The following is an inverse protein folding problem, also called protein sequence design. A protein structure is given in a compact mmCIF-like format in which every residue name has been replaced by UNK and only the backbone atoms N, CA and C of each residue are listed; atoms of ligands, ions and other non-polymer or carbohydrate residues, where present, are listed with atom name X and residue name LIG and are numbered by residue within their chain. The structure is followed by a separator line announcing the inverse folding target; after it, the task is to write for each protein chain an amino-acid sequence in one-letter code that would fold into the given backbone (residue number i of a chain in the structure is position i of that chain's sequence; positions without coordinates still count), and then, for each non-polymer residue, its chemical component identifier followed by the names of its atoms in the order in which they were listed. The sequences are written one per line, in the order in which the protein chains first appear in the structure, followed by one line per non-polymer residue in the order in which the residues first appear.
data_IF_971005087866
#
_entry.id   IF_971005087866
#
_cell.length_a   1.000
_cell.length_b   1.000
_cell.length_c   1.000
_cell.angle_alpha   90.00
_cell.angle_beta   90.00
_cell.angle_gamma   90.00
#
_symmetry.space_group_name_H-M   'P 1'
#
loop_
_entity.id
_entity.type
_entity.pdbx_description
1 polymer ?
#
# COMPACT_ATOMS: atom_id res chain seq x y z
N UNK A 1 -1.56 20.59 5.74
CA UNK A 1 -2.05 19.47 4.79
C UNK A 1 -1.98 18.39 5.63
N UNK A 2 -3.53 17.93 5.84
CA UNK A 2 -4.09 16.57 6.68
C UNK A 2 -4.37 15.54 6.04
N UNK A 3 -3.01 14.69 6.41
CA UNK A 3 -3.19 13.09 5.46
C UNK A 3 -4.55 12.45 6.13
N UNK A 4 -5.13 11.73 5.06
CA UNK A 4 -6.01 10.83 5.60
C UNK A 4 -5.53 9.81 6.12
N UNK A 5 -5.81 8.75 7.37
CA UNK A 5 -4.76 7.42 7.19
C UNK A 5 -6.33 6.88 7.26
N UNK A 6 -6.15 5.84 6.25
CA UNK A 6 -6.89 4.42 6.30
C UNK A 6 -7.05 3.19 7.41
N UNK A 7 -7.27 3.23 7.67
CA UNK A 7 -7.40 1.60 8.92
C UNK A 7 -8.28 1.25 9.14
N UNK A 8 -7.93 -0.14 8.86
CA UNK A 8 -8.97 -1.37 8.88
C UNK A 8 -8.95 -2.17 10.23
N UNK A 9 -10.06 -1.86 11.14
CA UNK A 9 -10.59 -2.39 12.00
C UNK A 9 -11.46 -3.99 11.47
N UNK A 10 -11.78 -4.93 11.86
CA UNK A 10 -12.18 -6.08 11.73
C UNK A 10 -12.75 -6.43 11.00
N UNK A 11 -13.88 -5.41 10.14
CA UNK A 11 -14.93 -5.17 9.27
C UNK A 11 -15.00 -4.32 8.30
N UNK A 12 -14.39 -2.56 8.91
CA UNK A 12 -14.67 -1.60 8.80
C UNK A 12 -13.09 -0.95 7.99
N UNK A 13 -13.36 -0.37 6.90
CA UNK A 13 -12.23 0.32 6.48
C UNK A 13 -12.39 1.77 7.19
N UNK A 14 -11.61 2.27 7.85
CA UNK A 14 -12.01 3.70 8.65
C UNK A 14 -10.88 4.93 7.96
N UNK A 15 -11.09 5.92 7.60
CA UNK A 15 -10.43 7.31 7.08
C UNK A 15 -10.68 8.38 8.23
N UNK A 16 -9.49 8.03 8.84
CA UNK A 16 -9.08 8.73 10.04
C UNK A 16 -8.34 10.05 9.51
N UNK A 17 -9.16 11.47 9.80
CA UNK A 17 -8.49 13.37 9.50
C UNK A 17 -9.59 13.90 9.58
N UNK A 18 -9.76 15.41 9.86
CA UNK A 18 -10.48 16.15 10.22
C UNK A 18 -10.74 17.36 9.45
N UNK A 19 -9.79 17.28 8.34
CA UNK A 19 -9.66 18.01 6.99
C UNK A 19 -9.09 16.99 6.14
N UNK A 20 -10.12 17.10 5.15
CA UNK A 20 -9.45 16.57 3.42
C UNK A 20 -9.37 18.28 3.13
N UNK A 21 -8.44 18.55 2.98
CA UNK A 21 -7.93 19.01 2.27
C UNK A 21 -6.67 19.19 1.01
N UNK A 22 -8.19 18.98 -0.07
CA UNK A 22 -7.54 18.83 -1.17
C UNK A 22 -7.02 19.97 -2.30
N UNK A 23 -5.95 20.25 -2.53
CA UNK A 23 -5.00 21.05 -3.36
C UNK A 23 -5.70 20.73 -5.09
N UNK A 24 -6.41 21.64 -5.61
CA UNK A 24 -7.20 21.68 -6.62
C UNK A 24 -6.22 21.26 -7.71
N UNK A 25 -6.27 20.67 -9.21
CA UNK A 25 -5.74 20.37 -10.41
C UNK A 25 -7.03 19.96 -11.05
N UNK A 26 -7.74 20.53 -11.78
CA UNK A 26 -8.98 20.16 -12.03
C UNK A 26 -9.00 19.26 -12.91
N UNK A 27 -9.96 18.47 -12.53
CA UNK A 27 -10.43 17.25 -13.87
C UNK A 27 -9.47 15.62 -13.69
N UNK A 28 -8.75 15.64 -12.72
CA UNK A 28 -8.03 14.55 -12.74
C UNK A 28 -9.07 13.38 -11.59
N UNK A 29 -8.53 12.26 -12.62
CA UNK A 29 -9.13 10.71 -11.31
C UNK A 29 -8.22 10.49 -11.12
N UNK A 30 -8.16 10.32 -9.73
CA UNK A 30 -7.07 9.79 -8.55
C UNK A 30 -7.87 8.01 -8.42
N UNK A 31 -6.96 7.18 -8.54
CA UNK A 31 -7.26 5.64 -8.34
C UNK A 31 -6.42 5.09 -7.09
N UNK A 32 -7.36 4.34 -6.36
CA UNK A 32 -6.58 3.35 -5.40
C UNK A 32 -7.06 1.95 -5.25
N UNK A 33 -6.64 1.32 -5.61
CA UNK A 33 -6.54 -0.20 -5.54
C UNK A 33 -6.53 -0.72 -4.31
N UNK A 34 -7.78 -0.85 -3.39
CA UNK A 34 -7.85 -1.89 -2.10
C UNK A 34 -8.03 -3.15 -2.25
N UNK A 35 -6.87 -4.33 -1.51
CA UNK A 35 -6.80 -4.98 -1.32
C UNK A 35 -6.87 -5.59 0.35
N UNK A 36 -7.16 -6.24 0.97
CA UNK A 36 -7.03 -7.20 2.11
C UNK A 36 -5.98 -7.81 2.15
N UNK A 37 -5.25 -7.99 3.25
CA UNK A 37 -4.38 -9.09 3.44
C UNK A 37 -4.63 -9.89 4.94
N UNK A 38 -5.71 -11.23 4.55
CA UNK A 38 -6.03 -12.06 5.84
C UNK A 38 -5.14 -12.37 6.26
N UNK A 39 -4.20 -12.43 6.36
CA UNK A 39 -2.62 -13.48 6.79
C UNK A 39 -2.07 -12.12 7.67
N UNK A 40 -2.05 -11.05 7.03
CA UNK A 40 -1.17 -9.67 8.00
C UNK A 40 -2.49 -8.98 9.13
N UNK A 41 -3.75 -9.54 8.66
CA UNK A 41 -4.65 -8.45 9.07
C UNK A 41 -4.24 -7.03 8.71
N UNK A 42 -4.24 -6.98 7.89
CA UNK A 42 -3.81 -5.33 7.24
C UNK A 42 -5.03 -5.34 5.49
N UNK A 43 -5.34 -3.90 5.86
CA UNK A 43 -5.23 -3.26 4.21
C UNK A 43 -4.24 -2.84 3.90
N UNK A 44 -4.12 -2.71 2.72
CA UNK A 44 -3.47 -2.80 1.50
C UNK A 44 -3.65 -1.82 0.56
N UNK A 45 -2.56 -0.89 -0.08
CA UNK A 45 -3.15 0.11 -1.15
C UNK A 45 -2.18 0.03 -2.48
N UNK A 46 -2.80 0.08 -3.39
CA UNK A 46 -1.93 0.05 -4.63
C UNK A 46 -0.82 -1.29 -4.81
N UNK A 47 -0.77 -2.17 -4.83
CA UNK A 47 -0.60 -3.09 -5.25
C UNK A 47 0.48 -3.59 -5.88
N UNK A 48 1.74 -3.33 -6.47
CA UNK A 48 3.11 -3.18 -7.03
C UNK A 48 3.77 -4.66 -7.33
N UNK A 49 3.61 -5.04 -8.16
CA UNK A 49 4.27 -6.40 -8.83
C UNK A 49 5.64 -6.28 -9.12
N UNK A 50 6.48 -7.28 -9.17
CA UNK A 50 8.02 -7.30 -9.73
C UNK A 50 8.32 -8.98 -9.81
N UNK A 51 9.08 -8.85 -10.71
CA UNK A 51 10.07 -9.94 -11.31
C UNK A 51 11.18 -10.35 -10.61
N UNK A 52 11.56 -11.56 -10.39
CA UNK A 52 13.12 -11.44 -9.52
C UNK A 52 14.23 -11.06 -10.35
N UNK A 53 14.14 -10.98 -11.57
CA UNK A 53 14.91 -10.17 -12.18
C UNK A 53 15.70 -8.98 -12.45
N UNK A 54 14.38 -8.14 -11.57
CA UNK A 54 14.89 -6.40 -11.24
C UNK A 54 15.79 -6.44 -9.70
N UNK A 55 15.63 -7.85 -9.27
CA UNK A 55 16.03 -7.50 -7.27
C UNK A 55 17.83 -7.89 -7.91
N UNK A 56 18.11 -6.21 -7.27
CA UNK A 56 19.93 -6.36 -7.22
C UNK A 56 20.20 -7.46 -5.76
N UNK A 57 21.04 -8.46 -6.17
CA UNK A 57 21.68 -9.35 -4.83
C UNK A 57 23.02 -8.48 -4.50
N UNK A 58 23.54 -8.20 -3.32
CA UNK A 58 24.74 -7.97 -3.23
C UNK A 58 25.01 -8.31 -1.87
N UNK A 59 26.40 -8.44 -1.29
CA UNK A 59 27.12 -8.64 0.13
C UNK A 59 27.05 -7.16 1.05
N UNK A 60 26.72 -6.24 0.37
CA UNK A 60 26.45 -4.99 1.24
C UNK A 60 26.00 -4.16 0.74
N UNK A 61 24.99 -4.17 -0.49
CA UNK A 61 23.50 -3.30 -0.73
C UNK A 61 22.87 -4.34 -1.51
N UNK A 62 21.60 -4.68 -1.27
CA UNK A 62 20.53 -4.87 -1.84
C UNK A 62 19.26 -3.76 -2.52
N UNK A 63 18.67 -4.17 -3.84
CA UNK A 63 17.99 -3.67 -4.37
C UNK A 63 16.57 -3.63 -4.92
N UNK A 64 15.75 -3.43 -5.21
CA UNK A 64 14.59 -3.61 -5.93
C UNK A 64 14.12 -2.69 -6.78
N UNK A 65 14.35 -2.78 -8.69
CA UNK A 65 14.14 -1.84 -9.07
C UNK A 65 12.48 -1.82 -9.93
N UNK A 66 11.62 -1.16 -8.93
CA UNK A 66 10.26 -0.53 -10.12
C UNK A 66 10.03 0.74 -10.17
N UNK A 67 10.00 0.68 -11.39
CA UNK A 67 9.44 1.53 -12.91
C UNK A 67 8.76 2.26 -12.25
N UNK A 68 9.12 4.28 -11.68
CA UNK A 68 8.20 4.75 -11.04
C UNK A 68 7.48 4.65 -10.07
N UNK A 69 7.81 3.80 -9.25
CA UNK A 69 7.03 4.03 -8.09
C UNK A 69 6.68 4.81 -7.22
N UNK A 70 5.73 5.28 -6.24
CA UNK A 70 5.19 6.27 -5.44
C UNK A 70 5.74 6.10 -4.04
N UNK A 71 6.35 4.96 -3.93
CA UNK A 71 6.75 4.40 -2.46
C UNK A 71 7.55 5.88 -2.06
N UNK A 72 7.76 6.08 -0.74
CA UNK A 72 8.32 7.41 0.21
C UNK A 72 9.19 5.98 0.83
N UNK A 73 10.38 6.64 1.02
CA UNK A 73 11.02 6.14 2.72
C UNK A 73 10.29 6.22 4.16
N UNK A 74 10.16 5.27 4.82
CA UNK A 74 9.60 5.17 5.48
C UNK A 74 7.96 4.67 5.64
N UNK A 75 7.91 4.38 4.15
CA UNK A 75 6.01 3.51 4.15
C UNK A 75 6.65 1.98 4.60
N UNK A 76 5.39 1.49 5.22
CA UNK A 76 5.21 0.09 5.52
C UNK A 76 4.76 -0.21 4.16
N UNK A 77 5.20 -1.67 4.39
CA UNK A 77 4.87 -2.52 2.99
C UNK A 77 4.85 -3.70 3.10
N UNK A 78 3.73 -4.19 3.07
CA UNK A 78 3.90 -5.87 2.82
C UNK A 78 4.49 -6.66 1.68
N UNK A 79 5.21 -7.64 1.98
CA UNK A 79 5.69 -8.78 0.96
C UNK A 79 5.04 -9.69 0.83
N UNK A 80 4.90 -10.15 -0.49
CA UNK A 80 4.06 -11.54 -0.98
C UNK A 80 4.55 -12.19 -2.08
N UNK A 81 5.48 -13.02 -1.77
CA UNK A 81 5.81 -13.95 -3.11
C UNK A 81 4.75 -14.89 -3.54
N UNK A 82 4.63 -15.11 -5.40
CA UNK A 82 3.65 -15.93 -5.31
C UNK A 82 3.80 -17.60 -5.32
N UNK A 83 5.62 -17.86 -5.47
CA UNK A 83 5.97 -19.14 -4.94
C UNK A 83 6.43 -18.84 -3.26
N UNK A 84 5.31 -19.55 -2.46
CA UNK A 84 5.43 -19.65 -0.79
C UNK A 84 6.61 -20.24 -0.58
N UNK A 85 7.65 -21.29 -1.62
CA UNK A 85 8.67 -22.16 -1.20
C UNK A 85 10.45 -21.47 -1.88
N UNK A 86 9.86 -20.33 -2.50
CA UNK A 86 11.29 -19.61 -3.25
C UNK A 86 10.83 -17.78 -2.68
N UNK A 87 10.85 -17.51 -1.72
CA UNK A 87 11.00 -16.27 -1.75
C UNK A 87 11.74 -15.28 -1.53
N UNK A 88 12.03 -14.12 -2.11
CA UNK A 88 13.20 -13.22 -2.32
C UNK A 88 13.78 -13.48 -0.50
N UNK A 89 14.69 -14.11 -0.56
CA UNK A 89 15.84 -14.77 0.83
C UNK A 89 16.12 -13.01 1.17
N UNK A 90 16.16 -12.84 2.64
CA UNK A 90 15.68 -13.24 3.73
C UNK A 90 14.17 -13.34 3.87
N UNK A 91 13.95 -12.49 3.18
CA UNK A 91 11.89 -11.93 2.93
C UNK A 91 11.12 -13.40 3.65
N UNK A 92 9.96 -12.94 4.60
CA UNK A 92 8.81 -13.80 4.94
C UNK A 92 7.63 -13.31 4.53
N UNK A 93 7.00 -14.28 3.72
CA UNK A 93 5.87 -13.88 3.42
C UNK A 93 4.65 -13.25 4.13
N UNK A 94 4.34 -12.55 3.84
CA UNK A 94 3.06 -11.53 4.32
C UNK A 94 3.82 -10.76 5.57
N UNK A 95 4.87 -10.71 5.71
CA UNK A 95 5.78 -9.98 6.81
C UNK A 95 5.73 -8.61 6.16
N UNK A 96 5.68 -7.56 7.07
CA UNK A 96 5.69 -5.74 6.66
C UNK A 96 7.06 -5.26 7.02
N UNK A 97 7.64 -4.85 5.81
CA UNK A 97 8.64 -4.24 5.85
C UNK A 97 8.66 -2.61 5.63
N UNK A 98 9.92 -1.76 5.60
CA UNK A 98 9.83 -0.58 5.79
C UNK A 98 10.80 -0.52 4.10
N UNK A 99 10.23 0.95 3.42
CA UNK A 99 10.93 1.33 2.18
C UNK A 99 11.87 2.08 2.39
N UNK A 100 13.06 2.22 2.25
CA UNK A 100 14.76 3.24 1.74
C UNK A 100 14.20 3.31 0.04
N UNK A 101 13.62 4.63 -0.05
CA UNK A 101 13.65 5.15 -1.64
C UNK A 101 15.02 5.60 -1.93
N UNK A 102 15.34 5.12 -3.12
CA UNK A 102 16.94 5.44 -3.55
C UNK A 102 16.50 6.57 -4.61
N UNK A 103 15.72 6.24 -6.05
CA UNK A 103 15.03 7.37 -6.50
C UNK A 103 13.84 6.77 -7.03
N UNK A 104 13.63 7.04 -8.16
CA UNK A 104 12.03 7.37 -8.68
C UNK A 104 11.61 5.44 -9.07
N UNK A 105 12.71 5.09 -9.17
CA UNK A 105 12.26 3.70 -9.84
C UNK A 105 13.68 2.47 -8.92
N UNK A 106 14.51 2.77 -7.75
CA UNK A 106 14.70 2.19 -7.19
C UNK A 106 14.57 2.16 -5.61
N UNK A 107 14.71 1.17 -4.91
CA UNK A 107 14.14 1.15 -3.51
C UNK A 107 15.02 -0.03 -2.68
N UNK A 108 15.23 0.18 -1.78
CA UNK A 108 15.41 -0.68 -0.35
C UNK A 108 14.55 -1.38 -0.10
N UNK A 109 14.65 -2.33 1.00
CA UNK A 109 13.86 -2.39 2.51
C UNK A 109 14.68 -2.30 3.25
N UNK A 110 13.99 -2.36 4.70
CA UNK A 110 14.50 -2.88 6.03
C UNK A 110 13.30 -3.20 6.76
N UNK A 111 14.14 -3.51 8.23
CA UNK A 111 13.10 -4.61 9.40
C UNK A 111 12.25 -3.70 9.94
N UNK A 112 12.94 -2.28 10.16
CA UNK A 112 12.33 -0.84 10.95
C UNK A 112 12.05 0.10 10.06
N UNK A 113 10.85 0.61 11.03
CA UNK A 113 10.67 1.91 10.30
C UNK A 113 12.33 2.64 10.87
N UNK A 114 13.02 2.34 12.14
CA UNK A 114 13.75 3.29 12.22
C UNK A 114 15.03 3.33 11.28
N UNK A 115 15.35 2.01 11.37
CA UNK A 115 16.53 1.24 9.96
C UNK A 115 16.18 1.96 8.55
N UNK A 116 14.97 2.67 8.34
CA UNK A 116 14.47 2.91 7.07
C UNK A 116 15.07 4.96 6.99
N UNK A 117 14.72 5.25 7.57
CA UNK A 117 15.10 6.33 8.33
C UNK A 117 16.14 6.69 8.69
N UNK A 118 17.06 6.04 9.20
CA UNK A 118 18.14 6.56 9.96
C UNK A 118 19.23 7.11 8.34
N UNK A 119 20.26 8.14 9.05
CA UNK A 119 21.07 8.65 8.27
C UNK A 119 22.29 7.56 7.64
N UNK A 120 22.58 7.48 6.57
CA UNK A 120 24.10 6.70 6.24
C UNK A 120 24.70 6.46 7.50
N UNK A 121 25.09 4.98 7.37
CA UNK A 121 25.02 3.87 6.49
C UNK A 121 23.56 3.51 7.15
N UNK A 122 22.63 3.58 6.07
CA UNK A 122 21.36 2.45 5.63
C UNK A 122 21.63 0.97 6.66
N UNK A 123 20.53 0.63 7.76
CA UNK A 123 20.50 -0.46 7.99
C UNK A 123 19.45 -1.32 7.09
N UNK A 124 19.92 -1.57 5.75
CA UNK A 124 18.98 -2.53 4.74
C UNK A 124 19.12 -3.86 4.62
N UNK A 125 17.99 -4.50 4.40
CA UNK A 125 18.29 -5.98 4.04
C UNK A 125 19.24 -6.45 2.57
N UNK A 126 19.70 -7.32 3.19
CA UNK A 126 20.67 -8.03 2.50
C UNK A 126 19.90 -9.12 1.93
N UNK A 127 19.50 -9.24 0.50
CA UNK A 127 18.98 -10.27 -0.21
C UNK A 127 20.07 -11.30 -0.37
N UNK A 128 19.99 -12.62 -0.73
CA UNK A 128 20.71 -13.37 -0.71
C UNK A 128 20.53 -14.64 -1.83
N UNK A 129 19.04 -14.26 -2.34
CA UNK A 129 18.97 -14.75 -3.88
C UNK A 129 17.69 -14.08 -4.25
N UNK A 130 17.19 -14.12 -5.46
CA UNK A 130 16.44 -13.56 -5.96
C UNK A 130 14.32 -14.14 -5.89
N UNK A 131 14.72 -15.40 -5.33
CA UNK A 131 13.24 -16.07 -5.36
C UNK A 131 12.70 -16.24 -6.34
N UNK A 132 11.88 -16.72 -6.40
CA UNK A 132 11.25 -17.57 -7.76
C UNK A 132 9.74 -16.81 -8.09
N UNK A 133 9.06 -16.79 -8.98
CA UNK A 133 7.75 -16.23 -9.55
C UNK A 133 7.57 -14.80 -9.63
N UNK A 134 6.43 -14.62 -9.21
CA UNK A 134 6.14 -12.91 -9.06
C UNK A 134 6.38 -12.31 -7.68
N UNK A 135 6.65 -12.33 -7.25
CA UNK A 135 6.73 -10.87 -5.91
C UNK A 135 5.94 -9.76 -5.75
N UNK A 136 5.27 -9.32 -4.60
CA UNK A 136 4.33 -7.97 -4.68
C UNK A 136 4.65 -7.49 -3.42
N UNK A 137 4.88 -5.29 -3.53
CA UNK A 137 4.62 -4.59 -2.73
C UNK A 137 3.45 -4.90 -2.33
N UNK A 138 2.77 -4.21 -1.13
CA UNK A 138 2.14 -3.22 -1.08
C UNK A 138 1.66 -2.40 -0.14
N UNK A 139 1.49 -1.17 -0.01
CA UNK A 139 1.39 -0.30 1.09
C UNK A 139 0.70 -0.18 2.51
N UNK A 140 1.01 -0.79 3.65
CA UNK A 140 0.10 -0.70 4.77
C UNK A 140 -0.62 -0.07 4.64
N UNK A 141 -1.56 0.62 5.20
CA UNK A 141 -2.35 1.48 5.52
C UNK A 141 -2.13 2.84 5.41
N UNK A 142 -1.85 3.17 4.28
CA UNK A 142 -0.86 4.42 3.84
C UNK A 142 -2.32 5.97 3.88
N UNK A 143 -1.11 6.87 4.21
CA UNK A 143 -2.42 8.17 4.30
C UNK A 143 -2.68 8.56 2.95
N UNK A 144 -4.30 8.37 2.54
CA UNK A 144 -4.41 8.85 1.40
C UNK A 144 -4.38 10.17 0.87
N UNK A 145 -3.31 11.14 0.39
CA UNK A 145 -3.68 12.47 -0.17
C UNK A 145 -4.52 12.86 -1.40
N UNK A 146 -5.68 13.40 -1.23
CA UNK A 146 -6.66 13.53 -2.50
C UNK A 146 -6.44 15.13 -2.83
N UNK A 147 -6.92 15.20 -3.56
CA UNK A 147 -6.65 17.05 -4.18
C UNK A 147 -8.17 17.01 -4.01
N UNK A 148 -8.50 18.54 -4.03
CA UNK A 148 -10.26 19.16 -3.82
C UNK A 148 -10.63 19.37 -5.18
N UNK A 149 -11.76 19.00 -5.38
CA UNK A 149 -12.06 18.75 -6.96
C UNK A 149 -11.84 17.97 -7.73
N UNK A 150 -10.72 16.83 -7.41
CA UNK A 150 -10.64 15.45 -7.86
C UNK A 150 -11.99 14.43 -7.98
N UNK A 151 -12.17 13.69 -8.53
CA UNK A 151 -12.63 12.86 -8.82
C UNK A 151 -11.64 11.68 -7.87
N UNK A 152 -12.14 10.68 -6.87
CA UNK A 152 -11.61 9.18 -6.35
C UNK A 152 -12.13 8.40 -7.13
N UNK A 153 -11.59 7.53 -7.24
CA UNK A 153 -11.85 5.85 -7.77
C UNK A 153 -11.57 5.35 -6.86
N UNK A 154 -12.42 4.43 -5.91
CA UNK A 154 -11.31 3.54 -5.23
C UNK A 154 -11.96 1.84 -5.70
N UNK A 155 -11.16 0.97 -6.47
CA UNK A 155 -11.16 -0.07 -6.67
C UNK A 155 -11.50 -1.61 -5.77
N UNK A 156 -12.75 -1.67 -5.55
CA UNK A 156 -12.92 -2.68 -4.31
C UNK A 156 -13.18 -4.23 -4.66
N UNK A 157 -13.30 -4.22 -5.86
CA UNK A 157 -13.20 -5.62 -7.04
C UNK A 157 -12.33 -6.64 -6.42
N UNK A 158 -11.74 -6.63 -5.76
CA UNK A 158 -10.68 -7.49 -4.69
C UNK A 158 -11.30 -8.94 -4.38
N UNK A 159 -11.15 -9.90 -4.74
CA UNK A 159 -12.06 -10.68 -3.88
C UNK A 159 -11.65 -10.74 -2.31
N UNK A 160 -10.36 -10.79 -1.96
CA UNK A 160 -9.98 -10.65 -0.63
C UNK A 160 -11.17 -9.46 0.13
N UNK A 161 -12.16 -9.01 -0.59
CA UNK A 161 -12.73 -7.47 0.50
C UNK A 161 -14.73 -8.07 -0.10
N UNK A 162 -14.56 -9.67 -0.11
CA UNK A 162 -15.51 -9.60 -0.07
C UNK A 162 -16.27 -9.98 1.62
N UNK A 163 -17.72 -9.52 1.56
CA UNK A 163 -17.92 -9.62 2.64
C UNK A 163 -17.66 -8.26 3.45
N UNK A 164 -17.10 -7.09 3.11
CA UNK A 164 -16.74 -6.16 3.71
C UNK A 164 -17.38 -4.57 3.12
N UNK A 165 -17.67 -3.83 3.88
CA UNK A 165 -17.93 -2.74 3.50
C UNK A 165 -17.25 -1.56 3.47
N UNK A 166 -17.45 -0.19 2.86
CA UNK A 166 -16.35 1.06 2.71
C UNK A 166 -17.93 1.66 3.36
N UNK A 167 -16.99 2.67 4.99
CA UNK A 167 -17.86 3.18 5.11
C UNK A 167 -16.59 4.60 5.46
N UNK A 168 -17.03 5.94 5.58
CA UNK A 168 -16.38 6.86 5.54
C UNK A 168 -16.96 7.71 6.85
N UNK A 169 -16.10 8.44 7.78
CA UNK A 169 -16.10 9.26 9.23
C UNK A 169 -15.39 10.84 9.16
N UNK A 170 -16.63 11.04 9.45
CA UNK A 170 -15.77 12.52 10.03
C UNK A 170 -15.16 13.15 11.28
N UNK A 171 -14.94 11.78 11.69
CA UNK A 171 -14.39 11.91 12.90
C UNK A 171 -13.79 10.10 13.02
N UNK A 172 -12.63 10.51 14.18
CA UNK A 172 -11.47 9.93 14.28
C UNK A 172 -12.32 8.42 15.74
N UNK A 173 -13.56 8.73 15.94
CA UNK A 173 -13.89 8.05 17.09
C UNK A 173 -15.31 6.82 16.17
N UNK A 174 -15.78 7.19 15.09
CA UNK A 174 -16.52 6.56 14.35
C UNK A 174 -17.59 6.63 14.15
N UNK A 175 -17.90 7.53 15.17
CA UNK A 175 -19.66 8.42 15.68
C UNK A 175 -20.08 8.84 14.68
N UNK A 176 -19.55 9.85 13.71
CA UNK A 176 -20.58 10.84 12.76
C UNK A 176 -20.04 10.10 11.45
N UNK A 177 -21.09 9.19 11.05
CA UNK A 177 -20.73 8.46 9.71
C UNK A 177 -20.76 9.82 8.76
N UNK A 178 -19.82 9.68 7.47
CA UNK A 178 -20.13 10.79 6.55
C UNK A 178 -20.97 10.49 5.30
N UNK A 179 -22.13 11.20 5.38
CA UNK A 179 -23.54 10.52 4.05
C UNK A 179 -22.99 11.83 3.79
N UNK A 180 -22.50 11.88 2.21
CA UNK A 180 -22.29 12.60 1.48
C UNK A 180 -23.27 12.22 -0.16
N UNK A 181 -23.64 13.58 -0.88
CA UNK A 181 -24.67 13.09 -2.11
C UNK A 181 -23.51 12.73 -2.83
N UNK A 182 -22.44 12.58 -2.82
CA UNK A 182 -21.33 12.59 -4.55
C UNK A 182 -20.55 11.13 -3.76
N UNK A 183 -21.12 10.82 -3.27
CA UNK A 183 -20.32 9.26 -3.55
C UNK A 183 -21.59 7.74 -4.16
N UNK A 184 -20.82 7.96 -5.36
CA UNK A 184 -21.59 6.76 -6.05
C UNK A 184 -20.66 5.50 -5.85
N UNK A 185 -21.30 4.44 -6.09
CA UNK A 185 -21.21 2.51 -5.57
C UNK A 185 -21.59 1.93 -7.29
N UNK A 186 -20.83 1.33 -7.69
CA UNK A 186 -21.08 0.24 -9.03
C UNK A 186 -20.65 -0.91 -8.50
N UNK A 187 -21.26 -2.02 -8.89
CA UNK A 187 -20.76 -3.46 -8.19
C UNK A 187 -21.08 -3.37 -6.99
N UNK A 188 -20.70 -5.11 -6.84
CA UNK A 188 -20.40 -5.46 -5.32
C UNK A 188 -18.63 -5.96 -5.16
N UNK A 189 -18.73 -5.26 -3.49
CA UNK A 189 -17.19 -5.50 -3.03
C UNK A 189 -16.79 -6.90 -2.93
N UNK A 190 -15.36 -6.88 -3.56
CA UNK A 190 -15.04 -8.07 -3.99
C UNK A 190 -15.30 -9.11 -5.27
N UNK A 191 -16.24 -8.55 -5.74
CA UNK A 191 -16.76 -9.32 -7.07
C UNK A 191 -15.60 -8.61 -8.26
N UNK A 192 -14.88 -9.73 -8.78
CA UNK A 192 -14.08 -9.80 -10.12
C UNK A 192 -14.54 -8.97 -11.21
N UNK A 193 -16.02 -9.14 -11.64
CA UNK A 193 -16.83 -8.72 -12.66
C UNK A 193 -17.07 -7.02 -13.15
N UNK A 194 -16.61 -6.55 -11.91
CA UNK A 194 -16.81 -5.36 -12.00
C UNK A 194 -16.07 -4.40 -12.22
N UNK A 195 -15.93 -4.33 -14.27
CA UNK A 195 -14.77 -2.75 -14.61
C UNK A 195 -16.04 -1.71 -14.70
#
# INVERSE_FOLDING_TARGET
KTAATLVADDQHLLVEGNDFKLNISPNKTEEFLFKFNPVANRLVVNPVSFAPSVVGVGSTVSTITIPNHDFKTGDSVIYVGSDPTDLLDPLLNNNVYHVIRIDKNTIRLANTFYASNKAFPYENILFTDNGAGTHELSKVNPPIEIIKGNVVSIGMSHPSLSGYTLNFYSDNEFKSKFNSTGITTSGSFGDSNTN
#
